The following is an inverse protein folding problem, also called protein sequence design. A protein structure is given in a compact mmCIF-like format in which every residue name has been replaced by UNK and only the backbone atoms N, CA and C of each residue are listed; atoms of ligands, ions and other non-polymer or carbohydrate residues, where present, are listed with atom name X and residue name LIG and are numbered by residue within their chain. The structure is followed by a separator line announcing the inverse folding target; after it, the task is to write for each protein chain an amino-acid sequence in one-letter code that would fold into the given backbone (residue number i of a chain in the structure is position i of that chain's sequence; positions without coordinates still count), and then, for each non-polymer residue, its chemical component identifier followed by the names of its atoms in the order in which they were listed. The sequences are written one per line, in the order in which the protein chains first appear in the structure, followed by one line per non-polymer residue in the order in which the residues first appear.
data_IF_320247214296
#
_entry.id   IF_320247214296
#
_cell.length_a   1.000
_cell.length_b   1.000
_cell.length_c   1.000
_cell.angle_alpha   90.00
_cell.angle_beta   90.00
_cell.angle_gamma   90.00
#
_symmetry.space_group_name_H-M   'P 1'
#
loop_
_entity.id
_entity.type
_entity.pdbx_description
1 polymer ?
#
# COMPACT_ATOMS: atom_id res chain seq x y z
N UNK A 1 -21.30 -3.11 -12.23
CA UNK A 1 -21.17 -1.68 -12.88
C UNK A 1 -19.83 -1.60 -12.49
N UNK A 2 -18.70 -1.66 -13.60
CA UNK A 2 -17.42 -1.29 -13.26
C UNK A 2 -16.97 0.48 -13.61
N UNK A 3 -15.84 0.90 -12.70
CA UNK A 3 -15.59 2.29 -12.58
C UNK A 3 -14.68 2.38 -13.46
N UNK A 4 -13.97 3.50 -14.74
CA UNK A 4 -12.68 3.24 -15.21
C UNK A 4 -12.96 5.31 -16.01
N UNK A 5 -11.48 5.37 -16.18
CA UNK A 5 -11.27 6.64 -16.30
C UNK A 5 -12.21 6.89 -18.56
N UNK A 6 -12.70 8.51 -18.32
CA UNK A 6 -13.74 8.61 -19.52
C UNK A 6 -12.97 8.75 -20.66
N UNK A 7 -11.71 8.52 -20.72
CA UNK A 7 -10.63 8.64 -21.97
C UNK A 7 -10.85 6.83 -22.49
N UNK A 8 -11.46 6.04 -21.51
CA UNK A 8 -11.64 4.09 -21.79
C UNK A 8 -13.04 4.60 -22.58
N UNK A 9 -13.76 5.12 -22.17
CA UNK A 9 -15.26 4.88 -22.96
C UNK A 9 -15.35 4.92 -24.24
N UNK A 10 -15.26 5.48 -25.34
CA UNK A 10 -14.74 5.28 -26.87
C UNK A 10 -14.20 3.24 -27.10
N UNK A 11 -13.57 3.26 -26.07
CA UNK A 11 -12.53 1.82 -26.65
C UNK A 11 -13.55 0.76 -25.54
N UNK A 12 -13.97 1.18 -24.71
CA UNK A 12 -14.65 -0.01 -23.99
C UNK A 12 -15.90 -0.48 -25.19
N UNK A 13 -16.70 0.79 -25.57
CA UNK A 13 -17.70 0.51 -26.19
C UNK A 13 -18.01 -0.12 -27.73
N UNK A 14 -16.53 -0.48 -28.41
CA UNK A 14 -16.03 -1.05 -29.34
C UNK A 14 -15.21 -2.58 -28.98
N UNK A 15 -14.96 -2.56 -27.87
CA UNK A 15 -14.32 -3.87 -28.11
C UNK A 15 -14.39 -4.30 -26.40
N UNK A 16 -15.55 -3.99 -25.74
CA UNK A 16 -15.69 -4.25 -24.13
C UNK A 16 -14.33 -3.94 -23.23
N UNK A 17 -14.43 -4.43 -22.10
CA UNK A 17 -13.63 -4.46 -20.72
C UNK A 17 -12.83 -5.71 -21.26
N UNK A 18 -11.47 -5.52 -20.99
CA UNK A 18 -10.11 -6.25 -21.28
C UNK A 18 -10.02 -7.07 -19.11
N UNK A 19 -9.82 -8.02 -19.59
CA UNK A 19 -9.61 -8.39 -17.87
C UNK A 19 -8.09 -8.13 -17.52
N UNK A 20 -8.25 -7.23 -17.21
CA UNK A 20 -6.87 -6.31 -16.52
C UNK A 20 -6.37 -6.31 -15.37
N UNK A 21 -7.76 -6.70 -14.09
CA UNK A 21 -7.51 -7.03 -12.51
C UNK A 21 -6.94 -8.09 -12.49
N UNK A 22 -5.91 -8.47 -11.23
CA UNK A 22 -5.47 -9.53 -10.84
C UNK A 22 -6.88 -10.11 -9.78
N UNK A 23 -7.23 -11.00 -9.66
CA UNK A 23 -7.78 -11.84 -8.60
C UNK A 23 -7.13 -12.56 -7.85
N UNK A 24 -7.80 -13.37 -7.35
CA UNK A 24 -7.01 -14.64 -6.32
C UNK A 24 -6.38 -15.64 -7.55
N UNK A 25 -5.40 -16.44 -6.84
CA UNK A 25 -4.65 -17.49 -7.96
C UNK A 25 -3.95 -17.00 -8.84
N UNK A 26 -3.86 -15.28 -9.19
CA UNK A 26 -3.65 -14.88 -10.28
C UNK A 26 -4.61 -14.75 -11.39
N UNK A 27 -5.44 -15.11 -10.96
CA UNK A 27 -6.78 -14.87 -12.18
C UNK A 27 -6.61 -13.69 -12.65
N UNK A 28 -7.18 -13.31 -14.23
CA UNK A 28 -7.11 -12.08 -14.73
C UNK A 28 -8.83 -11.57 -15.28
N UNK A 29 -9.35 -10.60 -14.89
CA UNK A 29 -10.95 -9.89 -14.51
C UNK A 29 -10.84 -8.97 -14.65
N UNK A 30 -11.95 -8.83 -14.28
CA UNK A 30 -12.82 -7.04 -14.13
C UNK A 30 -13.90 -7.17 -12.78
N UNK A 31 -12.97 -6.15 -12.15
CA UNK A 31 -13.53 -5.84 -10.64
C UNK A 31 -15.02 -4.94 -11.44
N UNK A 32 -16.33 -5.78 -10.69
CA UNK A 32 -17.54 -5.09 -10.97
C UNK A 32 -18.08 -4.86 -9.19
N UNK A 33 -19.07 -3.62 -9.05
CA UNK A 33 -19.96 -3.79 -7.86
C UNK A 33 -21.69 -3.70 -8.82
N UNK A 34 -22.51 -4.46 -7.82
CA UNK A 34 -24.05 -4.62 -8.08
C UNK A 34 -24.94 -3.69 -8.02
N UNK A 35 -25.28 -2.97 -8.67
CA UNK A 35 -26.16 -1.42 -9.26
C UNK A 35 -27.80 -1.77 -8.24
N UNK A 36 -27.13 -1.30 -6.77
CA UNK A 36 -28.10 -1.00 -5.79
C UNK A 36 -29.13 0.22 -5.86
N UNK A 37 -30.07 -0.14 -5.16
CA UNK A 37 -31.03 0.97 -5.18
C UNK A 37 -30.69 2.56 -4.51
N UNK A 38 -29.60 2.28 -3.97
CA UNK A 38 -28.62 3.62 -3.51
C UNK A 38 -27.81 3.69 -4.32
N UNK A 39 -27.52 5.04 -4.83
CA UNK A 39 -26.46 6.02 -5.85
C UNK A 39 -25.48 5.81 -5.18
N UNK A 40 -25.27 5.87 -3.84
CA UNK A 40 -24.04 6.30 -3.14
C UNK A 40 -23.01 4.82 -2.89
N UNK A 41 -23.97 3.61 -2.58
CA UNK A 41 -23.52 2.62 -2.10
C UNK A 41 -22.89 1.66 -3.50
N UNK A 42 -23.73 2.23 -4.80
CA UNK A 42 -23.61 1.49 -6.57
C UNK A 42 -22.34 2.32 -6.49
N UNK A 43 -21.90 3.65 -6.00
CA UNK A 43 -20.66 4.43 -6.02
C UNK A 43 -19.91 4.83 -5.59
N UNK A 44 -19.92 3.63 -4.18
CA UNK A 44 -18.87 4.18 -3.33
C UNK A 44 -17.38 4.35 -3.88
N UNK A 45 -16.95 3.24 -4.81
CA UNK A 45 -15.14 3.75 -4.72
C UNK A 45 -15.26 5.07 -5.70
N UNK A 46 -15.64 5.77 -6.24
CA UNK A 46 -15.58 6.80 -6.66
C UNK A 46 -14.31 7.98 -6.55
N UNK A 47 -14.79 8.05 -4.92
CA UNK A 47 -13.79 8.79 -4.44
C UNK A 47 -12.06 8.56 -4.16
N UNK A 48 -12.62 7.30 -4.30
CA UNK A 48 -11.38 6.61 -3.69
C UNK A 48 -10.40 6.30 -4.91
N UNK A 49 -11.03 6.37 -6.14
CA UNK A 49 -10.44 5.50 -7.46
C UNK A 49 -9.70 7.12 -7.75
N UNK A 50 -10.31 8.27 -7.38
CA UNK A 50 -10.55 9.59 -8.34
C UNK A 50 -9.20 10.31 -7.68
N UNK A 51 -8.73 9.26 -6.64
CA UNK A 51 -7.47 9.81 -5.84
C UNK A 51 -5.96 9.12 -6.54
N UNK A 52 -5.91 8.52 -7.56
CA UNK A 52 -5.02 7.84 -8.80
C UNK A 52 -5.09 8.48 -10.01
N UNK A 53 -5.90 9.93 -9.65
CA UNK A 53 -6.20 10.39 -11.00
C UNK A 53 -6.67 10.03 -12.11
N UNK A 54 -7.72 10.76 -12.96
CA UNK A 54 -7.98 9.76 -14.45
C UNK A 54 -8.33 10.90 -15.31
N UNK A 55 -8.10 10.41 -16.60
CA UNK A 55 -8.30 11.39 -17.90
C UNK A 55 -9.32 12.16 -18.11
N UNK A 56 -9.81 12.73 -17.89
CA UNK A 56 -11.26 13.06 -18.43
C UNK A 56 -12.36 12.59 -17.04
N UNK A 57 -12.18 12.17 -16.16
CA UNK A 57 -12.79 12.06 -15.05
C UNK A 57 -13.24 10.37 -14.85
N UNK A 58 -14.43 9.77 -14.28
CA UNK A 58 -14.46 8.63 -13.72
C UNK A 58 -16.13 8.47 -14.53
N UNK A 59 -16.25 7.41 -15.06
CA UNK A 59 -17.20 6.98 -16.04
C UNK A 59 -17.72 5.17 -14.85
N UNK A 60 -18.84 5.38 -14.93
CA UNK A 60 -20.06 4.11 -14.69
C UNK A 60 -20.43 3.18 -15.77
N UNK A 61 -19.64 1.81 -16.25
CA UNK A 61 -19.75 1.10 -17.01
C UNK A 61 -21.02 0.09 -16.40
N UNK A 62 -22.10 0.04 -16.82
CA UNK A 62 -23.03 -0.47 -16.29
C UNK A 62 -22.68 -2.51 -17.79
N UNK A 63 -23.09 -3.50 -17.00
CA UNK A 63 -22.69 -4.44 -17.28
C UNK A 63 -23.96 -5.59 -17.51
N UNK A 64 -24.57 -6.04 -18.28
CA UNK A 64 -25.70 -7.35 -18.02
C UNK A 64 -24.70 -8.38 -17.81
N UNK A 65 -24.80 -9.36 -16.97
CA UNK A 65 -24.13 -10.86 -17.02
C UNK A 65 -25.41 -11.97 -17.13
N UNK A 66 -24.94 -13.15 -17.24
CA UNK A 66 -26.08 -14.02 -17.20
C UNK A 66 -25.61 -14.39 -15.74
N UNK A 67 -27.17 -14.85 -15.25
CA UNK A 67 -27.36 -14.89 -13.57
C UNK A 67 -26.33 -16.42 -13.22
N UNK A 68 -26.02 -17.17 -14.35
CA UNK A 68 -25.62 -17.92 -13.94
C UNK A 68 -24.01 -18.10 -13.75
N UNK A 69 -23.43 -16.65 -14.55
CA UNK A 69 -22.25 -16.53 -14.84
C UNK A 69 -21.51 -16.72 -13.50
N UNK A 70 -20.11 -17.92 -13.02
CA UNK A 70 -19.68 -17.55 -12.02
C UNK A 70 -19.04 -16.41 -11.81
N UNK A 71 -18.68 -16.07 -10.99
CA UNK A 71 -17.91 -14.52 -10.16
C UNK A 71 -17.75 -14.62 -8.68
N UNK A 72 -16.52 -14.25 -8.65
CA UNK A 72 -15.90 -14.37 -7.39
C UNK A 72 -16.36 -12.71 -6.49
N UNK A 73 -16.48 -13.15 -4.92
CA UNK A 73 -17.52 -12.28 -4.15
C UNK A 73 -16.43 -11.92 -2.73
N UNK A 74 -15.90 -10.98 -2.65
CA UNK A 74 -15.59 -10.55 -1.24
C UNK A 74 -15.66 -9.34 -0.71
N UNK A 75 -14.89 -8.92 0.37
CA UNK A 75 -14.68 -7.36 0.42
C UNK A 75 -13.01 -6.98 0.52
N UNK A 76 -12.92 -5.97 0.16
CA UNK A 76 -11.43 -5.41 -0.52
C UNK A 76 -9.91 -5.88 0.79
N UNK A 77 -10.97 -5.95 2.25
CA UNK A 77 -9.68 -6.27 3.29
C UNK A 77 -9.10 -7.60 3.14
N UNK A 78 -9.79 -8.89 2.39
CA UNK A 78 -9.75 -10.29 2.15
C UNK A 78 -9.14 -10.21 0.74
N UNK A 79 -8.62 -9.71 0.01
CA UNK A 79 -8.33 -9.71 -1.05
C UNK A 79 -6.39 -10.77 -0.63
N UNK A 80 -5.84 -10.11 0.60
CA UNK A 80 -4.74 -10.72 0.92
C UNK A 80 -4.95 -12.04 1.70
N UNK A 81 -6.21 -12.56 1.45
CA UNK A 81 -6.70 -14.38 2.40
C UNK A 81 -6.51 -15.20 1.56
N UNK A 82 -6.86 -14.24 0.05
CA UNK A 82 -7.45 -15.81 -1.23
C UNK A 82 -8.62 -16.62 -0.39
N UNK A 83 -9.89 -15.94 -0.19
CA UNK A 83 -11.00 -16.13 0.06
C UNK A 83 -12.29 -15.60 -0.46
N UNK A 84 -11.98 -15.96 -1.61
CA UNK A 84 -12.92 -15.51 -2.60
C UNK A 84 -14.06 -16.55 -2.54
N UNK A 85 -15.34 -16.59 -2.66
CA UNK A 85 -16.47 -16.96 -2.78
C UNK A 85 -16.89 -17.38 -4.16
N UNK A 86 -16.48 -18.55 -4.61
CA UNK A 86 -16.92 -18.71 -6.32
C UNK A 86 -18.34 -18.41 -5.68
N UNK A 87 -19.80 -17.65 -6.65
CA UNK A 87 -21.22 -17.95 -6.90
C UNK A 87 -21.20 -17.48 -8.32
N UNK A 88 -22.64 -17.77 -8.46
CA UNK A 88 -23.76 -16.98 -9.74
C UNK A 88 -23.37 -16.20 -9.52
N UNK A 89 -23.50 -14.76 -10.40
CA UNK A 89 -23.35 -13.53 -10.95
C UNK A 89 -25.02 -12.74 -9.98
N UNK A 90 -25.82 -13.41 -10.40
CA UNK A 90 -27.40 -13.08 -9.06
C UNK A 90 -26.95 -13.18 -7.84
N UNK A 91 -26.48 -14.76 -7.38
CA UNK A 91 -26.27 -14.70 -6.02
C UNK A 91 -25.40 -13.61 -5.80
N UNK A 92 -24.36 -13.20 -6.19
CA UNK A 92 -23.46 -12.09 -5.74
C UNK A 92 -24.01 -10.93 -5.57
N UNK A 93 -25.11 -10.33 -6.28
CA UNK A 93 -26.17 -9.28 -6.35
C UNK A 93 -27.19 -9.42 -4.91
N UNK A 94 -27.34 -10.83 -4.61
CA UNK A 94 -28.44 -10.66 -3.50
C UNK A 94 -27.79 -11.04 -2.50
N UNK A 95 -26.62 -11.64 -2.13
CA UNK A 95 -25.75 -11.67 -1.00
C UNK A 95 -25.34 -10.19 -0.80
N UNK A 96 -24.58 -9.27 -1.55
CA UNK A 96 -24.61 -7.69 -0.83
C UNK A 96 -25.80 -6.97 -0.77
N UNK A 97 -26.89 -7.44 -1.95
CA UNK A 97 -28.17 -6.54 -1.22
C UNK A 97 -28.54 -6.48 0.07
N UNK A 98 -28.66 -7.47 0.96
CA UNK A 98 -28.87 -7.84 1.75
C UNK A 98 -27.95 -7.51 3.68
N UNK A 99 -27.09 -7.08 3.01
CA UNK A 99 -25.60 -6.66 3.75
C UNK A 99 -26.34 -6.02 4.61
N UNK A 100 -26.60 -5.23 5.81
CA UNK A 100 -26.67 -4.11 6.89
C UNK A 100 -25.09 -3.22 6.13
N UNK A 101 -24.41 -3.78 5.78
CA UNK A 101 -23.07 -2.39 5.63
C UNK A 101 -22.46 -3.38 4.51
N UNK A 102 -22.98 -3.19 2.74
CA UNK A 102 -22.49 -3.50 1.78
C UNK A 102 -21.04 -2.58 1.37
N UNK A 103 -20.58 -1.49 2.31
CA UNK A 103 -18.86 -0.93 1.64
C UNK A 103 -18.35 -2.01 1.93
N UNK A 104 -17.04 -1.67 0.81
CA UNK A 104 -16.32 -2.24 0.64
C UNK A 104 -16.12 -3.64 -0.08
N UNK A 105 -17.66 -4.13 -0.23
CA UNK A 105 -17.44 -5.17 -1.02
C UNK A 105 -17.84 -4.98 -2.26
N UNK A 106 -16.71 -6.17 -3.12
CA UNK A 106 -16.52 -6.25 -4.63
C UNK A 106 -16.66 -7.15 -5.27
N UNK A 107 -17.25 -7.19 -6.51
CA UNK A 107 -17.57 -8.66 -7.53
C UNK A 107 -16.12 -8.54 -8.60
N UNK A 108 -15.70 -9.88 -8.32
CA UNK A 108 -14.34 -10.11 -9.69
C UNK A 108 -15.32 -10.84 -10.29
N UNK A 109 -15.15 -10.48 -12.07
CA UNK A 109 -15.44 -11.13 -12.82
C UNK A 109 -14.42 -12.28 -13.57
N UNK A 110 -13.79 -13.49 -13.56
CA UNK A 110 -12.49 -14.15 -13.66
C UNK A 110 -12.55 -14.10 -15.37
N UNK A 111 -12.95 -13.16 -16.12
CA UNK A 111 -12.55 -12.92 -17.44
C UNK A 111 -12.87 -11.66 -18.29
N UNK A 112 -12.60 -10.87 -19.49
CA UNK A 112 -13.19 -10.17 -19.98
C UNK A 112 -14.99 -10.05 -20.14
N UNK A 113 -15.03 -8.43 -20.04
CA UNK A 113 -16.51 -8.19 -20.59
C UNK A 113 -16.94 -8.05 -21.84
N UNK A 114 -17.63 -8.71 -22.37
CA UNK A 114 -17.71 -8.45 -23.89
C UNK A 114 -18.77 -7.41 -24.34
N UNK A 115 -18.64 -6.59 -25.82
CA UNK A 115 -19.16 -5.11 -25.93
C UNK A 115 -20.73 -5.14 -26.25
N UNK A 116 -21.36 -6.56 -26.33
CA UNK A 116 -22.70 -7.16 -25.90
C UNK A 116 -23.20 -7.26 -24.73
N UNK A 117 -22.08 -7.07 -23.29
CA UNK A 117 -22.80 -7.41 -22.08
C UNK A 117 -23.09 -5.92 -21.95
N UNK A 118 -21.88 -4.72 -22.25
CA UNK A 118 -22.17 -3.54 -21.99
C UNK A 118 -23.73 -2.68 -22.38
N UNK A 119 -24.25 -2.45 -21.12
CA UNK A 119 -25.45 -1.70 -21.14
C UNK A 119 -25.79 -0.44 -21.84
N UNK A 120 -24.62 0.58 -20.88
CA UNK A 120 -24.98 1.82 -20.56
C UNK A 120 -23.27 2.28 -20.03
N UNK A 121 -23.26 3.38 -20.60
CA UNK A 121 -21.74 4.29 -19.79
C UNK A 121 -21.93 5.46 -19.46
N UNK A 122 -21.99 5.61 -18.31
CA UNK A 122 -22.13 7.13 -17.61
C UNK A 122 -20.99 7.58 -17.32
N UNK A 123 -21.48 8.95 -17.33
CA UNK A 123 -20.60 9.80 -16.69
C UNK A 123 -20.49 9.99 -14.76
N UNK A 124 -19.95 9.88 -13.64
CA UNK A 124 -20.04 9.66 -12.54
C UNK A 124 -19.33 10.66 -11.60
N UNK A 125 -20.16 11.68 -10.92
CA UNK A 125 -19.53 12.51 -10.21
C UNK A 125 -18.68 12.19 -9.15
N UNK A 126 -17.59 12.43 -9.67
CA UNK A 126 -16.41 12.25 -8.32
C UNK A 126 -16.77 12.89 -6.77
N UNK A 127 -17.49 12.83 -6.41
CA UNK A 127 -18.18 13.39 -5.07
C UNK A 127 -18.80 12.48 -4.26
N UNK A 128 -18.91 11.02 -4.30
CA UNK A 128 -19.81 10.12 -4.15
C UNK A 128 -19.01 9.23 -3.53
N UNK A 129 -19.15 8.42 -2.48
CA UNK A 129 -18.50 7.23 -2.10
C UNK A 129 -17.23 7.70 -0.55
N UNK A 130 -16.23 7.02 -0.49
CA UNK A 130 -15.58 7.44 0.32
C UNK A 130 -13.85 7.13 -0.10
N UNK A 131 -13.24 7.41 1.14
CA UNK A 131 -11.73 8.13 0.55
C UNK A 131 -10.84 7.08 1.90
N UNK A 132 -9.83 6.22 1.03
CA UNK A 132 -9.22 5.45 1.99
C UNK A 132 -9.40 3.91 2.83
N UNK A 133 -10.52 4.36 3.17
CA UNK A 133 -11.51 3.05 3.86
C UNK A 133 -13.03 4.07 4.18
N UNK A 134 -14.21 2.77 4.25
CA UNK A 134 -15.43 3.33 4.78
C UNK A 134 -15.55 4.00 5.93
N UNK A 135 -16.34 4.71 6.80
CA UNK A 135 -15.99 6.01 7.99
C UNK A 135 -14.73 6.09 8.26
N UNK A 136 -13.52 6.46 7.00
CA UNK A 136 -12.03 7.16 7.07
C UNK A 136 -12.56 8.37 7.97
N UNK A 137 -13.89 8.97 7.61
CA UNK A 137 -14.20 10.47 7.93
C UNK A 137 -13.92 10.62 9.07
N UNK A 138 -13.38 11.69 9.99
CA UNK A 138 -13.35 12.13 11.52
C UNK A 138 -12.35 10.85 12.12
N UNK A 139 -12.00 10.46 11.46
CA UNK A 139 -10.67 9.14 12.33
C UNK A 139 -9.49 10.10 12.02
N UNK A 140 -8.64 9.90 12.84
CA UNK A 140 -7.18 10.44 13.07
C UNK A 140 -6.23 9.62 12.63
N UNK A 141 -5.36 9.75 11.41
CA UNK A 141 -4.94 8.63 10.72
C UNK A 141 -3.30 8.57 11.73
N UNK A 142 -3.05 7.36 12.19
CA UNK A 142 -1.86 7.13 12.83
C UNK A 142 -0.94 7.50 11.64
N UNK A 143 0.17 7.94 12.43
CA UNK A 143 1.34 8.64 11.69
C UNK A 143 2.64 7.83 12.21
N UNK A 144 2.71 6.95 12.75
CA UNK A 144 3.79 6.01 12.80
C UNK A 144 4.43 5.26 11.92
N UNK A 145 5.63 4.56 12.25
CA UNK A 145 6.22 4.55 10.89
C UNK A 145 6.20 2.98 9.88
N UNK A 146 5.31 2.21 10.99
CA UNK A 146 4.07 1.18 9.96
C UNK A 146 2.90 1.39 9.22
N UNK A 147 1.62 2.27 9.77
CA UNK A 147 1.12 2.61 9.66
C UNK A 147 1.00 3.58 8.35
N UNK A 148 2.17 4.85 8.27
CA UNK A 148 2.19 5.82 7.23
C UNK A 148 1.61 5.48 5.85
N UNK A 149 1.78 6.18 5.62
CA UNK A 149 1.76 6.07 3.76
C UNK A 149 2.94 6.89 2.98
N UNK A 150 4.28 6.25 3.41
CA UNK A 150 5.26 6.55 2.34
C UNK A 150 5.14 7.63 1.40
N UNK A 151 5.75 8.38 1.01
CA UNK A 151 6.11 9.36 0.12
C UNK A 151 4.39 9.79 -0.74
N UNK A 152 3.15 10.10 0.06
CA UNK A 152 2.27 10.55 0.28
C UNK A 152 2.23 12.08 0.11
N UNK A 153 1.43 12.72 -0.85
CA UNK A 153 1.27 14.15 -0.62
C UNK A 153 1.07 14.84 0.87
N UNK A 154 1.34 15.67 1.04
CA UNK A 154 0.78 15.91 2.70
C UNK A 154 1.47 15.26 3.40
N UNK A 155 2.59 14.42 3.07
CA UNK A 155 2.70 13.09 4.74
C UNK A 155 3.71 14.06 5.17
N UNK A 156 4.49 15.01 5.08
CA UNK A 156 5.39 15.40 5.79
C UNK A 156 5.16 16.54 6.87
N UNK A 157 3.61 17.47 6.13
CA UNK A 157 3.25 18.13 7.23
C UNK A 157 2.64 17.54 8.14
N UNK A 158 1.58 16.65 7.54
CA UNK A 158 0.76 15.51 8.48
C UNK A 158 1.22 15.08 9.79
N UNK A 159 3.24 14.51 9.63
CA UNK A 159 3.83 14.03 10.81
C UNK A 159 4.25 14.91 11.56
N UNK A 160 4.96 16.10 10.58
CA UNK A 160 4.83 17.48 11.63
C UNK A 160 3.50 18.06 12.53
N UNK A 161 2.39 17.99 12.01
CA UNK A 161 1.20 18.00 13.20
C UNK A 161 0.64 17.28 13.79
N UNK A 162 1.07 16.07 13.76
CA UNK A 162 0.70 14.70 14.56
C UNK A 162 1.67 13.77 14.71
N UNK A 163 2.54 13.94 15.49
CA UNK A 163 3.68 13.58 15.65
C UNK A 163 3.39 12.01 16.57
N UNK A 164 3.96 11.28 16.18
CA UNK A 164 3.18 9.69 16.26
C UNK A 164 4.68 9.73 18.05
N UNK A 165 3.86 9.11 19.13
CA UNK A 165 4.58 9.23 20.79
C UNK A 165 5.69 8.18 20.40
N UNK A 166 5.80 6.94 19.27
CA UNK A 166 7.11 6.31 19.66
C UNK A 166 7.94 7.03 17.97
N UNK A 167 7.28 7.05 17.30
CA UNK A 167 8.48 7.45 16.14
C UNK A 167 8.24 9.14 15.34
N UNK A 168 8.08 9.88 16.29
CA UNK A 168 7.81 11.43 15.96
C UNK A 168 8.70 12.70 16.34
N UNK A 169 8.72 13.66 15.00
CA UNK A 169 9.57 13.50 14.00
C UNK A 169 11.06 13.27 14.55
N UNK A 170 11.46 12.27 13.75
CA UNK A 170 13.13 11.92 13.63
C UNK A 170 13.76 13.30 13.63
N UNK A 171 14.99 13.33 14.28
CA UNK A 171 16.05 14.75 14.40
C UNK A 171 16.36 14.86 13.28
N UNK A 172 16.58 16.07 12.80
CA UNK A 172 17.54 16.21 11.16
C UNK A 172 18.70 15.00 11.59
N UNK A 173 19.45 15.02 10.41
CA UNK A 173 20.41 14.22 9.75
C UNK A 173 21.47 14.94 10.49
N UNK A 174 22.01 16.31 10.30
CA UNK A 174 23.03 17.08 11.03
C UNK A 174 23.08 16.48 12.62
N UNK A 175 21.88 16.62 13.01
CA UNK A 175 21.68 16.21 14.52
C UNK A 175 21.99 14.68 15.07
N UNK A 176 21.42 13.79 14.03
CA UNK A 176 21.82 12.28 14.52
C UNK A 176 23.51 12.12 14.29
N UNK A 177 24.31 12.95 13.29
CA UNK A 177 25.90 12.75 12.85
C UNK A 177 26.16 13.88 13.94
N UNK A 178 26.11 14.44 14.53
CA UNK A 178 26.57 15.29 16.14
C UNK A 178 26.55 14.21 17.44
N UNK A 179 25.37 13.77 17.16
CA UNK A 179 25.49 12.53 18.14
C UNK A 179 26.64 11.67 18.45
N UNK A 180 26.29 10.89 16.92
CA UNK A 180 27.71 9.47 16.55
C UNK A 180 28.91 10.34 16.94
N UNK A 181 29.10 11.79 16.21
CA UNK A 181 30.64 12.65 16.55
C UNK A 181 30.98 12.38 17.80
N UNK A 182 29.64 13.04 18.76
CA UNK A 182 29.92 13.44 20.09
C UNK A 182 29.86 11.83 20.74
N UNK A 183 29.55 11.10 20.71
CA UNK A 183 29.83 9.54 20.91
C UNK A 183 30.88 9.05 21.29
N UNK A 184 32.27 9.83 20.80
CA UNK A 184 33.35 9.35 20.39
C UNK A 184 34.10 8.21 19.84
N UNK A 185 35.46 7.58 20.23
CA UNK A 185 35.79 6.01 19.17
C UNK A 185 36.35 5.41 20.71
N UNK A 186 35.39 3.93 20.58
CA UNK A 186 34.09 3.46 19.69
C UNK A 186 32.92 4.39 19.84
N UNK A 187 32.78 4.66 20.86
CA UNK A 187 31.09 5.49 20.92
C UNK A 187 30.47 4.53 21.98
N UNK A 188 29.90 5.66 22.83
CA UNK A 188 28.72 4.90 23.61
C UNK A 188 27.53 3.93 22.70
N UNK A 189 27.55 2.76 23.27
CA UNK A 189 26.57 1.94 22.09
C UNK A 189 25.14 2.71 22.53
N UNK A 190 24.54 3.28 23.58
CA UNK A 190 23.43 3.09 23.79
C UNK A 190 22.81 4.57 22.52
N UNK A 191 23.72 5.38 22.60
CA UNK A 191 23.46 6.54 21.67
C UNK A 191 23.89 6.68 20.29
N UNK A 192 24.71 5.74 20.37
CA UNK A 192 24.45 5.08 18.56
C UNK A 192 23.47 4.39 18.15
N UNK A 193 23.19 3.66 18.87
CA UNK A 193 21.62 2.79 18.89
C UNK A 193 20.15 3.36 18.42
N UNK A 194 20.51 4.83 19.48
CA UNK A 194 19.32 5.61 19.55
C UNK A 194 19.55 6.02 17.89
N UNK A 195 20.58 6.68 17.56
CA UNK A 195 20.96 7.35 16.36
C UNK A 195 20.62 6.36 14.81
N UNK A 196 20.89 5.47 15.52
CA UNK A 196 20.79 4.52 14.18
C UNK A 196 19.40 4.08 13.59
N UNK A 197 18.30 3.89 14.93
CA UNK A 197 16.81 3.77 14.86
C UNK A 197 16.54 4.78 14.36
N UNK A 198 17.08 6.30 14.59
CA UNK A 198 16.46 6.83 13.60
C UNK A 198 16.40 7.69 12.29
N UNK A 199 17.85 6.73 11.94
CA UNK A 199 18.34 6.63 10.49
C UNK A 199 17.51 5.64 9.64
N UNK A 200 17.28 4.61 10.59
CA UNK A 200 16.33 3.84 10.53
C UNK A 200 14.62 3.80 9.57
N UNK A 201 14.37 5.11 10.03
CA UNK A 201 13.35 5.47 9.45
C UNK A 201 13.26 6.50 7.98
N UNK A 202 14.52 6.45 7.64
CA UNK A 202 14.49 7.12 6.50
C UNK A 202 15.04 6.07 5.05
N UNK A 203 14.79 6.75 4.55
CA UNK A 203 14.91 6.09 2.42
C UNK A 203 16.18 6.38 1.87
N UNK A 204 16.90 7.59 2.62
CA UNK A 204 18.33 7.33 2.23
C UNK A 204 19.06 8.49 2.99
N UNK A 205 20.20 7.71 3.62
CA UNK A 205 21.21 8.53 4.63
C UNK A 205 22.50 8.76 3.95
N UNK A 206 23.50 8.83 5.05
CA UNK A 206 24.91 9.48 4.95
C UNK A 206 25.72 8.18 5.02
N UNK A 207 25.74 7.08 4.31
CA UNK A 207 26.09 5.73 4.47
C UNK A 207 27.73 5.96 4.16
N UNK A 208 28.34 6.94 3.98
CA UNK A 208 29.89 7.17 4.20
C UNK A 208 30.50 7.35 5.63
N UNK A 209 29.31 7.95 6.34
CA UNK A 209 29.43 8.29 7.86
C UNK A 209 29.37 7.46 8.47
N UNK A 210 28.29 6.43 8.29
CA UNK A 210 28.02 5.37 9.29
C UNK A 210 28.80 4.12 9.27
N UNK A 211 29.60 3.67 8.09
CA UNK A 211 30.39 3.04 7.40
C UNK A 211 31.15 2.33 8.59
N UNK A 212 31.50 3.49 9.30
CA UNK A 212 33.07 2.49 10.40
C UNK A 212 32.16 2.07 11.53
N UNK A 213 31.15 2.20 11.84
CA UNK A 213 30.62 1.37 12.63
C UNK A 213 29.89 0.10 12.16
N UNK A 214 30.69 -0.33 11.26
CA UNK A 214 30.69 -1.61 11.06
C UNK A 214 31.89 -2.65 11.55
N UNK A 215 32.89 -1.56 12.46
CA UNK A 215 33.99 -2.00 13.10
C UNK A 215 33.78 -2.02 14.45
N UNK A 216 32.20 -1.45 15.04
CA UNK A 216 32.52 -1.42 16.61
C UNK A 216 32.54 -2.65 17.39
N UNK A 217 32.74 -2.53 18.59
CA UNK A 217 32.95 -3.88 19.34
C UNK A 217 31.99 -4.24 19.92
N UNK A 218 30.65 -3.67 19.85
CA UNK A 218 29.94 -3.86 20.98
C UNK A 218 29.03 -4.09 19.00
N UNK A 219 28.19 -5.99 19.54
CA UNK A 219 27.58 -6.28 18.28
C UNK A 219 26.24 -5.66 17.83
N UNK A 220 25.77 -4.95 19.55
CA UNK A 220 24.32 -4.75 19.13
C UNK A 220 24.18 -3.60 18.11
N UNK A 221 25.42 -2.99 18.21
CA UNK A 221 25.92 -1.77 17.48
C UNK A 221 25.90 -1.56 15.41
N UNK A 222 26.28 -3.09 15.58
CA UNK A 222 26.87 -3.41 14.15
C UNK A 222 25.07 -4.01 13.26
N UNK A 223 24.56 -4.70 14.74
CA UNK A 223 23.33 -5.07 14.37
C UNK A 223 22.06 -3.76 13.86
N UNK A 224 22.89 -2.51 14.55
CA UNK A 224 21.39 -1.69 14.45
C UNK A 224 21.90 -1.11 13.77
N UNK A 225 23.03 -0.97 12.53
CA UNK A 225 23.53 -0.88 11.74
C UNK A 225 22.94 -1.11 10.05
N UNK A 226 22.94 -2.26 10.58
CA UNK A 226 22.14 -3.29 9.51
C UNK A 226 20.44 -2.85 9.49
N UNK A 227 20.32 -2.81 9.84
CA UNK A 227 18.38 -2.62 10.60
C UNK A 227 18.04 -1.10 10.11
N UNK A 228 19.60 -0.05 10.27
CA UNK A 228 19.26 1.49 9.69
C UNK A 228 19.36 1.53 8.76
N UNK A 229 20.21 0.80 7.71
CA UNK A 229 20.66 0.91 6.05
C UNK A 229 19.59 -0.21 4.97
N UNK A 230 18.70 -0.92 6.08
CA UNK A 230 17.88 -2.11 5.32
C UNK A 230 16.69 -1.93 4.45
N UNK A 231 16.15 -0.74 4.32
CA UNK A 231 15.73 0.09 3.93
C UNK A 231 15.52 1.37 2.63
N UNK A 232 17.38 1.25 2.68
CA UNK A 232 18.13 2.45 2.03
C UNK A 232 17.90 2.48 0.35
N UNK A 233 17.67 3.54 -0.27
CA UNK A 233 18.06 3.20 -1.42
C UNK A 233 19.72 3.82 -1.75
N UNK A 234 20.42 4.17 -0.65
CA UNK A 234 21.65 5.36 -1.18
C UNK A 234 22.58 4.12 -1.68
N UNK A 235 23.24 4.13 -2.32
CA UNK A 235 24.65 3.12 -3.43
C UNK A 235 25.85 2.99 -2.22
N UNK A 236 26.07 1.85 -2.39
CA UNK A 236 26.94 1.15 -1.31
C UNK A 236 26.04 0.21 -0.28
N UNK A 237 24.60 0.68 0.09
CA UNK A 237 24.26 0.24 1.06
C UNK A 237 24.19 -2.19 0.90
N UNK A 238 24.35 -2.05 -0.16
CA UNK A 238 24.63 -3.68 -0.97
C UNK A 238 25.89 -4.31 -0.33
N UNK A 239 26.78 -3.36 -0.55
CA UNK A 239 28.40 -3.81 -0.25
C UNK A 239 28.69 -3.69 1.23
N UNK A 240 28.35 -2.92 1.98
CA UNK A 240 28.17 -2.98 3.51
C UNK A 240 27.51 -4.61 4.00
N UNK A 241 26.13 -4.20 3.47
CA UNK A 241 25.74 -5.36 3.43
C UNK A 241 26.47 -7.07 3.68
N UNK A 242 27.11 -6.84 2.13
CA UNK A 242 28.03 -7.78 2.32
C UNK A 242 29.17 -8.04 3.48
N UNK A 243 29.42 -6.70 3.53
CA UNK A 243 30.65 -7.07 4.42
C UNK A 243 30.43 -7.39 6.28
N UNK A 244 28.67 -7.17 6.13
CA UNK A 244 27.98 -7.60 7.23
C UNK A 244 28.17 -9.04 7.48
N UNK A 245 27.84 -9.93 6.28
CA UNK A 245 27.35 -10.61 6.60
C UNK A 245 28.05 -12.42 7.13
N UNK A 246 29.44 -11.52 7.45
CA UNK A 246 30.46 -12.56 7.61
C UNK A 246 31.36 -12.07 8.93
N UNK A 247 30.12 -11.26 9.60
CA UNK A 247 30.41 -11.00 11.08
C UNK A 247 30.60 -11.93 11.77
N UNK A 248 31.30 -12.03 12.94
CA UNK A 248 31.65 -13.45 14.05
C UNK A 248 30.60 -13.38 15.15
N UNK A 249 29.50 -11.80 15.27
CA UNK A 249 28.31 -12.63 16.14
C UNK A 249 27.14 -12.68 15.18
N UNK A 250 26.90 -13.69 15.69
CA UNK A 250 25.73 -14.43 14.69
C UNK A 250 24.53 -13.34 14.88
N UNK A 251 23.73 -12.52 15.60
CA UNK A 251 22.92 -12.04 15.88
C UNK A 251 22.99 -11.18 14.52
N UNK A 252 24.32 -10.31 14.15
CA UNK A 252 24.39 -9.53 12.88
C UNK A 252 24.32 -10.08 11.95
N UNK A 253 24.89 -11.39 11.74
CA UNK A 253 24.65 -11.83 10.27
C UNK A 253 23.34 -12.55 9.91
N UNK A 254 22.55 -12.72 11.05
CA UNK A 254 21.18 -12.95 11.23
C UNK A 254 20.53 -11.58 10.76
N UNK A 255 20.57 -10.43 11.36
CA UNK A 255 20.18 -9.32 10.79
C UNK A 255 20.13 -8.98 9.08
N UNK A 256 21.69 -9.19 8.79
CA UNK A 256 21.81 -9.49 7.45
C UNK A 256 20.80 -10.27 6.35
N UNK A 257 20.93 -11.58 6.95
CA UNK A 257 19.77 -12.34 6.49
C UNK A 257 18.25 -12.25 6.26
N UNK A 258 17.78 -11.55 7.70
CA UNK A 258 16.44 -11.12 7.81
C UNK A 258 16.63 -10.07 6.44
N UNK A 259 17.30 -9.31 6.20
CA UNK A 259 16.83 -7.94 5.73
C UNK A 259 16.86 -8.40 4.19
N UNK A 260 17.73 -9.40 4.00
CA UNK A 260 17.94 -9.94 2.29
C UNK A 260 16.58 -11.04 1.78
N UNK A 261 15.66 -11.50 2.81
CA UNK A 261 15.13 -12.34 2.86
C UNK A 261 13.43 -11.48 1.74
N UNK A 262 13.30 -12.12 0.81
CA UNK A 262 12.12 -10.99 -0.06
C UNK A 262 10.72 -10.93 0.94
N UNK A 263 10.42 -9.68 1.12
CA UNK A 263 9.25 -9.41 1.80
C UNK A 263 7.71 -9.98 0.77
#
# INVERSE_FOLDING_TARGET
MHLTSAANAPRIRRSGIRAAGCGQGGARGVYCFPVLPSYTLTHQWLRELARFGSRGGLVAVHVRLDDAQPVLVEHYTDRRREAQATVPAAEAVRRIAVLEDPRGWEVFLPRAIRPREIHRVRTAPQVVGWRYQPDAHGVSPCTCFGCRVRGGYGARRLRERLPHPLDGPAPPAGVLLAQVAAAGVPGDPAVLREALHWFGMRRRGPLPRLTPLAGHPDPAVREELVWAVARWSTPGVAELLDALADDPHPDVREAVEAVRAPE
#
